data_IF_854546298429
#
_entry.id   IF_854546298429
#
_cell.length_a   1.000
_cell.length_b   1.000
_cell.length_c   1.000
_cell.angle_alpha   90.00
_cell.angle_beta   90.00
_cell.angle_gamma   90.00
#
_symmetry.space_group_name_H-M   'P 1'
#
loop_
_entity.id
_entity.type
_entity.pdbx_description
1 polymer ?
#
# COMPACT_ATOMS: atom_id res chain seq x y z
N UNK A 1 13.15 23.01 -7.60
CA UNK A 1 12.15 22.16 -7.64
C UNK A 1 11.04 22.02 -6.73
N UNK A 2 10.87 23.80 -6.76
CA UNK A 2 9.53 24.37 -6.14
C UNK A 2 8.36 24.26 -7.46
N UNK A 3 8.64 24.38 -8.63
CA UNK A 3 8.10 24.64 -9.99
C UNK A 3 7.27 23.00 -10.42
N UNK A 4 7.40 22.48 -9.78
CA UNK A 4 7.03 20.79 -10.55
C UNK A 4 5.46 20.47 -10.11
N UNK A 5 4.67 20.46 -10.66
CA UNK A 5 3.12 20.08 -10.89
C UNK A 5 3.00 18.85 -10.08
N UNK A 6 2.29 18.68 -9.33
CA UNK A 6 1.90 17.41 -8.55
C UNK A 6 1.28 16.81 -9.65
N UNK A 7 1.71 15.53 -10.03
CA UNK A 7 0.52 14.65 -11.07
C UNK A 7 -0.36 14.26 -10.32
N UNK A 8 -1.80 14.63 -10.87
CA UNK A 8 -3.07 14.28 -10.10
C UNK A 8 -3.15 12.69 -10.75
N UNK A 9 -3.28 11.82 -9.40
CA UNK A 9 -3.66 10.56 -9.68
C UNK A 9 -5.11 10.49 -10.44
N UNK A 10 -5.26 9.66 -11.00
CA UNK A 10 -6.81 9.13 -11.34
C UNK A 10 -8.19 9.40 -10.53
N UNK A 11 -8.06 9.69 -9.44
CA UNK A 11 -9.28 9.42 -8.26
C UNK A 11 -9.31 10.96 -7.92
N UNK A 12 -8.22 12.04 -8.10
CA UNK A 12 -7.98 12.95 -7.58
C UNK A 12 -8.36 14.43 -8.66
N UNK A 13 -8.49 15.35 -7.97
CA UNK A 13 -9.46 16.76 -8.63
C UNK A 13 -8.26 17.70 -8.43
N UNK A 14 -8.25 18.65 -9.43
CA UNK A 14 -7.67 19.88 -9.05
C UNK A 14 -8.15 20.74 -7.64
N UNK A 15 -8.98 20.35 -7.59
CA UNK A 15 -10.27 21.06 -6.23
C UNK A 15 -9.31 20.97 -4.90
N UNK A 16 -9.20 19.74 -4.62
CA UNK A 16 -9.03 18.94 -3.86
C UNK A 16 -7.45 19.70 -2.94
N UNK A 17 -6.80 20.19 -3.90
CA UNK A 17 -5.53 20.46 -3.64
C UNK A 17 -5.46 22.01 -3.46
N UNK A 18 -6.71 23.08 -3.88
CA UNK A 18 -7.01 24.05 -3.74
C UNK A 18 -6.52 25.04 -2.17
N UNK A 19 -6.73 23.99 -1.04
CA UNK A 19 -6.67 24.34 -0.06
C UNK A 19 -5.25 23.88 1.29
N UNK A 20 -4.53 23.17 -0.17
CA UNK A 20 -3.15 22.66 0.16
C UNK A 20 -2.41 24.45 0.89
N UNK A 21 -2.36 25.07 -0.09
CA UNK A 21 -1.54 25.95 0.59
C UNK A 21 -1.85 26.55 1.72
N UNK A 22 -3.08 26.76 2.07
CA UNK A 22 -3.83 27.07 3.60
C UNK A 22 -3.45 26.04 4.76
N UNK A 23 -3.17 24.79 4.26
CA UNK A 23 -2.94 23.68 5.36
C UNK A 23 -1.20 23.55 5.57
N UNK A 24 -0.37 23.80 4.49
CA UNK A 24 0.74 23.60 4.19
C UNK A 24 1.45 25.31 3.58
N UNK A 25 2.56 25.94 4.40
CA UNK A 25 3.12 26.92 4.13
C UNK A 25 4.27 26.56 2.92
N UNK A 26 3.85 26.82 1.76
CA UNK A 26 4.52 26.99 0.38
C UNK A 26 3.74 26.82 -0.99
N UNK A 27 2.34 26.61 -0.63
CA UNK A 27 1.19 27.12 -1.39
C UNK A 27 0.81 25.76 -2.04
N UNK A 28 -0.22 25.65 -3.08
CA UNK A 28 -0.51 25.01 -3.83
C UNK A 28 0.29 23.60 -4.75
N UNK A 29 1.46 23.53 -4.00
CA UNK A 29 2.54 22.51 -4.58
C UNK A 29 2.54 21.69 -3.88
N UNK A 30 3.41 20.34 -4.28
CA UNK A 30 4.02 19.57 -3.71
C UNK A 30 4.11 19.54 -2.05
N UNK A 31 3.38 18.77 -1.02
CA UNK A 31 3.76 19.40 0.50
C UNK A 31 5.01 19.47 1.10
N UNK A 32 5.76 19.10 0.37
CA UNK A 32 7.53 19.42 0.97
C UNK A 32 7.84 18.13 1.56
N UNK A 33 8.29 17.78 3.20
CA UNK A 33 8.12 16.96 3.99
C UNK A 33 7.39 15.80 4.11
N UNK A 34 5.83 16.03 3.93
CA UNK A 34 4.89 15.79 4.38
C UNK A 34 4.43 14.60 3.37
N UNK A 35 5.48 14.35 2.31
CA UNK A 35 5.13 13.40 1.70
C UNK A 35 6.50 12.67 0.53
N UNK A 36 6.50 11.73 0.08
CA UNK A 36 7.40 11.53 -0.90
C UNK A 36 7.34 11.96 -2.75
N UNK A 37 7.47 12.48 -3.37
CA UNK A 37 7.22 12.96 -4.42
C UNK A 37 7.71 11.70 -5.71
N UNK A 38 8.50 11.09 -4.88
CA UNK A 38 8.92 9.72 -5.93
C UNK A 38 7.91 8.75 -5.78
N UNK A 39 7.34 8.39 -4.86
CA UNK A 39 6.07 7.43 -4.47
C UNK A 39 4.62 7.84 -5.58
N UNK A 40 4.56 8.92 -5.14
CA UNK A 40 3.72 9.43 -6.22
C UNK A 40 3.87 9.31 -7.74
N UNK A 41 5.04 9.98 -8.31
CA UNK A 41 5.49 9.69 -9.41
C UNK A 41 5.27 8.33 -9.54
N UNK A 42 5.63 7.46 -9.01
CA UNK A 42 5.48 5.65 -9.03
C UNK A 42 4.43 4.92 -9.10
N UNK A 43 3.51 5.77 -8.01
CA UNK A 43 2.38 5.33 -7.96
C UNK A 43 1.11 5.78 -9.72
N UNK A 44 1.17 6.97 -9.74
CA UNK A 44 0.91 7.67 -11.06
C UNK A 44 1.16 6.47 -12.66
N UNK A 45 2.82 6.43 -12.33
CA UNK A 45 3.03 5.79 -14.05
C UNK A 45 2.21 4.19 -13.84
N UNK A 46 2.33 3.50 -13.00
CA UNK A 46 2.00 2.04 -12.40
C UNK A 46 0.11 2.23 -13.05
N UNK A 47 -0.31 3.21 -12.24
CA UNK A 47 -1.69 3.39 -12.13
C UNK A 47 -2.04 3.18 -13.57
N UNK A 48 -1.17 4.40 -14.57
CA UNK A 48 -1.51 4.98 -15.82
C UNK A 48 -1.59 3.53 -16.78
N UNK A 49 -0.56 3.02 -16.66
CA UNK A 49 -0.15 1.37 -16.90
C UNK A 49 -1.02 0.33 -17.31
N UNK A 50 -1.76 0.22 -16.02
CA UNK A 50 -2.56 -0.93 -15.89
C UNK A 50 -4.60 -0.28 -15.60
N UNK A 51 -4.61 0.78 -15.86
CA UNK A 51 -6.10 1.83 -15.70
C UNK A 51 -6.58 1.36 -14.67
N UNK A 52 -5.71 1.58 -13.39
CA UNK A 52 -6.05 2.44 -12.09
C UNK A 52 -6.92 3.09 -12.10
N UNK A 53 -8.36 3.72 -11.81
CA UNK A 53 -9.01 5.07 -11.64
C UNK A 53 -9.41 5.29 -9.98
N UNK A 54 -9.15 4.50 -9.26
CA UNK A 54 -9.35 4.77 -7.50
C UNK A 54 -8.63 3.38 -7.07
N UNK A 55 -7.21 3.58 -6.57
CA UNK A 55 -6.60 2.61 -5.57
C UNK A 55 -7.53 2.14 -4.50
N UNK A 56 -8.39 2.76 -3.95
CA UNK A 56 -9.62 2.21 -2.58
C UNK A 56 -10.40 1.22 -3.73
N UNK A 57 -10.84 1.45 -4.54
CA UNK A 57 -11.84 0.38 -5.42
C UNK A 57 -11.28 -0.69 -5.85
N UNK A 58 -9.81 -0.32 -6.96
CA UNK A 58 -9.34 -1.40 -7.64
C UNK A 58 -8.07 -2.15 -7.16
N UNK A 59 -7.89 -1.84 -5.83
CA UNK A 59 -6.94 -2.76 -5.32
C UNK A 59 -7.52 -3.57 -3.83
N UNK A 60 -7.23 -4.74 -3.97
CA UNK A 60 -7.73 -5.31 -2.59
C UNK A 60 -6.92 -5.39 -1.57
N UNK A 61 -5.62 -5.57 -1.80
CA UNK A 61 -4.41 -5.17 -0.55
C UNK A 61 -2.95 -4.41 -0.88
N UNK A 62 -2.21 -4.05 -0.17
CA UNK A 62 -1.17 -3.15 -0.37
C UNK A 62 -0.15 -3.34 0.64
N UNK A 63 0.88 -3.52 0.20
CA UNK A 63 2.53 -3.88 0.81
C UNK A 63 3.18 -2.33 0.85
N UNK A 64 3.10 -1.73 1.81
CA UNK A 64 3.86 -0.53 2.20
C UNK A 64 4.93 -0.56 2.72
N UNK A 65 5.81 0.90 2.56
CA UNK A 65 7.43 1.03 3.17
C UNK A 65 7.29 1.58 4.36
N UNK A 66 6.95 0.88 5.12
CA UNK A 66 6.89 1.90 6.66
C UNK A 66 7.78 1.75 7.39
N UNK A 67 8.61 1.79 6.63
CA UNK A 67 10.54 2.13 7.94
C UNK A 67 10.15 2.98 9.10
N UNK A 68 9.53 3.89 9.32
CA UNK A 68 9.03 4.83 9.69
C UNK A 68 7.30 4.71 10.18
N UNK A 69 6.75 4.59 11.30
CA UNK A 69 5.16 4.67 11.78
C UNK A 69 4.44 5.83 10.54
N UNK A 70 5.11 7.01 10.83
CA UNK A 70 4.47 8.16 9.96
C UNK A 70 4.77 7.95 8.32
N UNK A 71 5.36 6.84 7.83
CA UNK A 71 5.73 6.85 6.87
C UNK A 71 4.52 5.76 6.09
N UNK A 72 3.61 5.25 6.61
CA UNK A 72 2.42 4.43 6.11
C UNK A 72 1.20 5.95 6.02
N UNK A 73 1.65 6.97 6.94
CA UNK A 73 0.16 7.76 6.36
C UNK A 73 0.62 8.49 5.35
N UNK A 74 1.98 9.06 5.43
CA UNK A 74 2.60 9.78 4.10
C UNK A 74 2.45 8.57 2.85
N UNK A 75 2.76 7.05 3.15
CA UNK A 75 2.29 6.79 1.82
C UNK A 75 0.87 6.81 1.49
N UNK A 76 -0.27 6.48 1.64
CA UNK A 76 -1.46 6.49 1.52
C UNK A 76 -2.08 7.89 1.09
N UNK A 77 -1.55 8.67 1.44
CA UNK A 77 -1.36 10.29 0.43
C UNK A 77 -0.78 9.92 -0.81
N UNK A 78 0.17 9.98 -1.03
CA UNK A 78 1.17 9.48 -1.91
C UNK A 78 0.99 9.24 -2.85
N UNK A 79 -0.30 7.59 -2.94
CA UNK A 79 -0.63 6.85 -3.53
C UNK A 79 -1.85 7.04 -4.28
N UNK A 80 -2.81 7.83 -3.45
CA UNK A 80 -3.98 8.17 -3.44
C UNK A 80 -5.02 7.63 -3.07
N UNK A 81 -4.66 7.07 -1.66
CA UNK A 81 -5.88 6.42 -0.96
C UNK A 81 -6.60 7.81 -0.32
N UNK A 82 -5.69 8.54 0.26
CA UNK A 82 -6.13 9.64 0.94
C UNK A 82 -5.83 10.86 0.47
N UNK A 83 -6.02 12.00 0.19
CA UNK A 83 -6.11 13.61 -0.16
C UNK A 83 -5.05 14.03 0.62
N UNK A 84 -3.73 14.44 0.27
CA UNK A 84 -2.60 15.28 1.60
C UNK A 84 -3.95 15.83 2.16
N UNK A 85 -3.10 15.42 3.76
CA UNK A 85 -3.59 15.81 5.06
C UNK A 85 -4.94 14.96 5.68
N UNK A 86 -4.81 14.20 4.88
CA UNK A 86 -5.66 12.94 5.16
C UNK A 86 -5.22 11.74 5.63
N UNK A 87 -4.31 11.57 5.35
CA UNK A 87 -3.74 9.83 5.26
C UNK A 87 -4.05 9.39 6.76
N UNK A 88 -4.07 9.93 7.87
CA UNK A 88 -4.57 9.89 9.63
C UNK A 88 -5.75 9.06 9.54
N UNK A 89 -7.29 9.89 8.72
CA UNK A 89 -8.14 9.30 8.95
C UNK A 89 -8.78 8.35 8.32
N UNK A 90 -7.65 8.11 6.98
CA UNK A 90 -7.37 6.22 6.97
C UNK A 90 -7.19 5.06 8.01
N UNK A 91 -6.16 5.59 8.24
CA UNK A 91 -5.95 5.23 9.89
C UNK A 91 -7.33 4.77 10.80
N UNK A 92 -7.92 5.94 11.26
CA UNK A 92 -8.74 6.28 12.04
C UNK A 92 -9.95 5.60 11.44
N UNK A 93 -10.19 5.32 10.17
CA UNK A 93 -11.66 4.34 9.87
C UNK A 93 -11.63 3.12 9.96
N UNK A 94 -10.11 2.19 10.10
CA UNK A 94 -10.16 0.93 10.37
C UNK A 94 -9.91 0.10 9.11
N UNK A 95 -10.13 1.26 8.20
CA UNK A 95 -9.89 0.61 6.39
C UNK A 95 -8.63 -0.47 5.80
N UNK A 96 -7.80 0.27 6.90
CA UNK A 96 -6.32 -0.58 6.47
C UNK A 96 -6.12 -1.65 7.33
N UNK A 97 -6.90 -2.09 8.05
CA UNK A 97 -6.95 -3.77 8.65
C UNK A 97 -7.45 -4.53 7.93
N UNK A 98 -6.69 -5.74 8.42
CA UNK A 98 -7.88 -7.06 7.73
C UNK A 98 -9.47 -6.89 7.65
N UNK A 99 -9.64 -7.15 8.89
CA UNK A 99 -10.38 -6.70 9.94
C UNK A 99 -11.14 -5.81 10.66
N UNK A 100 -11.58 -4.62 10.05
CA UNK A 100 -12.19 -3.30 10.56
C UNK A 100 -12.30 -3.44 12.01
N UNK A 101 -11.82 -2.91 13.12
CA UNK A 101 -11.77 -2.94 14.27
C UNK A 101 -13.10 -2.63 14.88
N UNK A 102 -13.58 -1.19 14.00
CA UNK A 102 -15.36 -0.92 14.36
C UNK A 102 -16.44 -1.47 13.99
N UNK A 103 -16.05 -2.27 12.96
CA UNK A 103 -17.33 -2.82 12.16
C UNK A 103 -17.18 -4.02 12.28
N UNK A 104 -16.03 -4.69 12.69
CA UNK A 104 -16.03 -6.02 12.75
C UNK A 104 -15.82 -6.99 11.13
N UNK A 105 -15.80 -5.80 9.77
CA UNK A 105 -16.02 -6.35 8.50
C UNK A 105 -14.56 -5.98 7.78
N UNK A 106 -14.54 -7.02 6.75
CA UNK A 106 -13.23 -6.66 5.85
C UNK A 106 -13.05 -5.30 5.95
N UNK A 107 -11.41 -4.43 5.92
CA UNK A 107 -11.20 -3.19 5.66
C UNK A 107 -11.70 -3.24 3.89
N UNK A 108 -11.64 -1.99 4.16
CA UNK A 108 -11.72 -1.77 2.40
C UNK A 108 -10.28 -1.95 1.53
N UNK A 109 -9.12 -1.42 2.07
CA UNK A 109 -8.04 -1.61 1.39
C UNK A 109 -6.64 -2.26 2.44
N UNK A 110 -7.03 -3.23 2.53
CA UNK A 110 -6.00 -3.80 4.14
C UNK A 110 -4.08 -3.96 3.31
N UNK A 111 -3.72 -3.23 4.58
CA UNK A 111 -2.28 -2.73 3.84
C UNK A 111 -1.25 -3.57 5.10
N UNK A 112 0.06 -3.80 5.07
CA UNK A 112 0.87 -5.03 5.18
C UNK A 112 0.94 -6.10 6.50
N UNK A 113 -0.13 -6.45 5.76
CA UNK A 113 -0.72 -7.80 6.61
C UNK A 113 0.59 -8.42 6.72
N UNK A 114 1.58 -8.31 6.53
CA UNK A 114 2.84 -9.50 6.29
C UNK A 114 3.31 -9.09 8.21
N UNK A 115 3.04 -7.34 8.63
CA UNK A 115 3.47 -6.63 9.46
C UNK A 115 4.16 -5.70 9.56
N UNK A 116 4.18 -5.61 7.93
CA UNK A 116 5.19 -4.52 7.60
C UNK A 116 6.83 -4.57 7.31
N UNK A 117 7.57 -3.52 7.27
CA UNK A 117 8.99 -3.44 7.45
C UNK A 117 9.47 -3.79 9.33
N UNK A 118 8.24 -2.46 10.15
CA UNK A 118 8.55 -2.64 11.33
C UNK A 118 8.19 -4.27 12.35
N UNK A 119 7.44 -4.70 11.84
CA UNK A 119 6.85 -5.71 12.70
C UNK A 119 7.43 -6.99 11.86
N UNK A 120 7.51 -7.63 10.14
CA UNK A 120 8.23 -8.59 9.66
C UNK A 120 9.71 -8.58 9.42
N UNK A 121 9.97 -7.77 8.69
CA UNK A 121 11.95 -6.77 8.73
C UNK A 121 12.27 -5.96 7.67
N UNK A 122 13.13 -5.63 8.00
CA UNK A 122 13.34 -4.57 6.82
C UNK A 122 14.62 -4.89 6.36
N UNK A 123 15.02 -5.69 5.14
CA UNK A 123 16.40 -6.36 4.93
C UNK A 123 16.79 -5.61 3.46
N UNK A 124 17.05 -4.19 3.84
CA UNK A 124 17.33 -3.48 2.79
C UNK A 124 17.21 -3.60 1.49
N UNK A 125 18.41 -4.64 0.80
CA UNK A 125 17.93 -5.08 -1.16
C UNK A 125 16.71 -5.88 -0.97
N UNK A 126 16.90 -6.90 0.26
CA UNK A 126 15.06 -7.76 -0.27
C UNK A 126 14.04 -7.45 0.28
N UNK A 127 13.86 -6.08 0.81
CA UNK A 127 12.35 -5.37 1.29
C UNK A 127 11.29 -5.82 0.24
N UNK A 128 11.85 -4.74 -0.99
CA UNK A 128 10.88 -4.93 -1.91
C UNK A 128 10.74 -6.14 -2.39
N UNK A 129 11.00 -7.38 -2.62
CA UNK A 129 11.11 -8.98 -2.81
C UNK A 129 10.35 -9.28 -1.96
N UNK A 130 10.27 -9.18 -0.99
CA UNK A 130 10.02 -9.69 0.17
C UNK A 130 8.29 -8.76 0.01
N UNK A 131 7.77 -7.63 -0.23
CA UNK A 131 6.00 -6.54 0.16
C UNK A 131 6.18 -7.72 -1.24
N UNK A 132 6.49 -7.92 -2.91
CA UNK A 132 6.08 -8.56 -4.13
C UNK A 132 5.52 -9.92 -3.41
N UNK A 133 6.39 -10.64 -2.73
CA UNK A 133 6.30 -12.39 -2.44
C UNK A 133 4.55 -12.32 -1.64
N UNK A 134 4.50 -10.57 -0.62
CA UNK A 134 3.82 -10.98 0.54
C UNK A 134 2.48 -10.69 -0.62
N UNK A 135 2.13 -9.59 -1.39
CA UNK A 135 1.01 -9.34 -2.10
C UNK A 135 0.97 -10.42 -3.17
N UNK A 136 1.82 -11.38 -3.56
CA UNK A 136 1.74 -12.81 -4.10
C UNK A 136 0.88 -13.99 -3.59
N UNK A 137 1.33 -13.66 -2.41
CA UNK A 137 0.58 -14.93 -2.14
C UNK A 137 -1.04 -14.41 -1.53
N UNK A 138 -1.62 -13.58 -1.20
CA UNK A 138 -2.94 -12.84 -0.96
C UNK A 138 -2.94 -13.08 -2.98
N UNK A 139 -3.22 -12.68 -3.87
CA UNK A 139 -2.85 -13.38 -5.22
C UNK A 139 -3.76 -14.55 -5.18
N UNK A 140 -2.39 -15.61 -4.96
CA UNK A 140 -2.43 -16.88 -5.29
C UNK A 140 -3.31 -17.67 -4.25
N UNK A 141 -4.10 -17.26 -3.00
CA UNK A 141 -4.77 -17.59 -2.14
C UNK A 141 -3.87 -18.43 -1.53
N UNK A 142 -2.66 -18.19 -0.65
CA UNK A 142 -1.85 -19.19 -0.70
C UNK A 142 -1.06 -18.54 0.75
N UNK A 143 -1.33 -17.78 1.25
CA UNK A 143 -1.20 -16.20 2.31
C UNK A 143 -1.13 -17.44 3.73
N UNK A 144 -2.34 -17.95 3.78
CA UNK A 144 -2.35 -18.87 4.89
C UNK A 144 -1.83 -20.12 5.08
N UNK A 145 -1.25 -20.38 3.75
CA UNK A 145 -0.77 -22.10 3.61
C UNK A 145 0.43 -21.73 4.21
N UNK A 146 1.22 -20.29 3.61
CA UNK A 146 2.84 -19.75 3.73
C UNK A 146 3.18 -19.73 5.46
N UNK A 147 2.43 -18.83 5.44
CA UNK A 147 1.82 -18.10 7.09
C UNK A 147 1.70 -19.24 8.52
N UNK A 148 1.17 -19.78 8.21
CA UNK A 148 0.63 -20.94 8.88
C UNK A 148 1.08 -22.60 9.04
N UNK A 149 1.65 -22.53 8.25
CA UNK A 149 2.69 -23.57 7.98
C UNK A 149 3.76 -23.68 9.27
N UNK A 150 3.50 -24.98 10.32
CA UNK A 150 4.35 -24.95 11.02
C UNK A 150 6.10 -25.60 11.30
N UNK A 151 6.32 -25.85 10.43
CA UNK A 151 7.69 -26.59 9.49
C UNK A 151 8.34 -25.44 9.54
N UNK A 152 7.48 -24.23 8.86
CA UNK A 152 8.01 -22.87 8.61
C UNK A 152 8.24 -22.77 9.70
N UNK A 153 7.67 -22.45 10.56
CA UNK A 153 7.87 -21.43 12.34
C UNK A 153 9.30 -22.41 12.88
N UNK A 154 9.10 -23.26 13.04
CA UNK A 154 10.08 -24.36 13.40
C UNK A 154 11.12 -24.20 13.00
N UNK A 155 11.52 -24.24 11.40
CA UNK A 155 12.95 -24.17 10.30
C UNK A 155 13.31 -22.63 11.20
N UNK A 156 12.61 -21.67 11.40
CA UNK A 156 12.87 -20.23 11.83
C UNK A 156 13.28 -20.51 13.35
N UNK A 157 13.25 -21.49 14.09
CA UNK A 157 13.48 -21.62 15.81
C UNK A 157 12.61 -21.07 16.85
N UNK A 158 10.88 -21.19 16.00
CA UNK A 158 10.19 -20.32 16.50
C UNK A 158 8.94 -21.24 16.74
N UNK A 159 7.89 -20.92 17.71
CA UNK A 159 6.64 -21.80 17.54
C UNK A 159 5.50 -20.94 16.87
N UNK A 160 4.75 -21.37 16.11
CA UNK A 160 3.59 -20.47 15.70
C UNK A 160 2.61 -20.11 16.87
N UNK A 161 2.28 -19.26 16.79
CA UNK A 161 1.51 -18.14 18.20
C UNK A 161 -0.03 -19.42 18.17
N UNK A 162 -0.37 -19.59 19.33
CA UNK A 162 -1.44 -20.08 19.41
C UNK A 162 -2.51 -18.86 19.14
N UNK A 163 -2.63 -17.99 18.94
CA UNK A 163 -3.53 -16.93 19.06
C UNK A 163 -3.54 -16.32 17.20
N UNK A 164 -2.58 -17.11 16.25
CA UNK A 164 -2.53 -16.82 15.17
C UNK A 164 -3.90 -16.99 14.30
N UNK A 165 -3.90 -15.78 13.54
CA UNK A 165 -5.45 -15.41 12.65
C UNK A 165 -4.66 -15.61 11.10
N UNK A 166 -5.57 -16.13 10.67
CA UNK A 166 -5.60 -15.98 9.54
C UNK A 166 -5.65 -14.70 8.53
N UNK A 167 -4.78 -14.33 8.12
CA UNK A 167 -5.22 -12.68 7.33
C UNK A 167 -5.22 -13.13 5.84
N UNK A 168 -5.23 -13.99 5.11
CA UNK A 168 -5.67 -14.41 3.27
C UNK A 168 -6.75 -13.22 3.37
N UNK A 169 -6.67 -12.19 2.23
CA UNK A 169 -7.53 -11.12 1.72
C UNK A 169 -8.48 -12.03 0.55
N UNK A 170 -9.27 -13.01 0.69
CA UNK A 170 -10.07 -13.87 -0.16
C UNK A 170 -10.65 -13.28 -1.58
N UNK A 171 -10.14 -13.91 -2.23
CA UNK A 171 -10.77 -13.46 -4.04
C UNK A 171 -10.14 -12.03 -3.96
N UNK A 172 -8.67 -11.73 -3.96
CA UNK A 172 -7.82 -10.79 -3.86
C UNK A 172 -7.49 -11.18 -5.67
N UNK A 173 -7.73 -9.68 -6.70
CA UNK A 173 -7.29 -9.49 -7.95
C UNK A 173 -6.17 -8.95 -8.32
N UNK A 174 -5.97 -7.65 -7.23
CA UNK A 174 -4.89 -6.70 -7.80
C UNK A 174 -4.12 -6.35 -6.51
N UNK A 175 -3.15 -5.91 -6.27
CA UNK A 175 -2.59 -6.07 -5.49
C UNK A 175 -0.65 -5.15 -5.58
N UNK A 176 -0.92 -4.08 -5.04
CA UNK A 176 -0.07 -2.95 -5.13
C UNK A 176 1.41 -3.29 -3.93
N UNK A 177 2.99 -2.96 -4.06
CA UNK A 177 3.66 -3.06 -3.25
C UNK A 177 4.43 -2.18 -3.66
N UNK A 178 4.81 -1.30 -2.72
CA UNK A 178 5.28 0.07 -2.98
C UNK A 178 7.25 0.09 -1.75
N UNK A 179 8.28 -0.01 -2.36
CA UNK A 179 9.25 0.06 -1.82
C UNK A 179 9.98 1.49 -2.00
N UNK A 180 10.48 1.84 -1.19
CA UNK A 180 11.63 3.16 -0.79
C UNK A 180 13.01 2.89 -0.77
N UNK A 181 13.69 3.63 -1.46
CA UNK A 181 15.25 3.49 -1.42
C UNK A 181 15.63 4.67 -1.38
N UNK A 182 17.06 4.40 -0.27
CA UNK A 182 17.32 5.69 0.59
C UNK A 182 16.22 6.37 1.40
N UNK A 183 16.49 8.16 1.25
CA UNK A 183 15.20 8.87 1.64
C UNK A 183 14.27 8.99 0.94
N UNK A 184 13.42 8.14 0.32
CA UNK A 184 12.84 8.14 -0.70
C UNK A 184 13.08 9.06 -1.80
N UNK A 185 14.03 9.02 -2.58
CA UNK A 185 14.45 9.30 -3.37
C UNK A 185 14.08 8.46 -4.44
N UNK A 186 14.33 7.20 -4.30
CA UNK A 186 13.82 6.01 -5.64
C UNK A 186 12.85 5.72 -4.82
N UNK A 187 12.21 5.12 -5.75
CA UNK A 187 10.68 4.68 -5.49
C UNK A 187 10.49 3.15 -6.19
N UNK A 188 9.93 2.34 -6.30
CA UNK A 188 9.56 1.23 -7.21
C UNK A 188 7.96 0.99 -6.68
N UNK A 189 7.05 1.31 -7.51
CA UNK A 189 5.27 0.78 -7.65
C UNK A 189 5.64 -0.35 -8.53
N UNK A 190 5.45 -1.66 -7.65
CA UNK A 190 4.66 -2.69 -8.33
C UNK A 190 3.42 -2.99 -7.81
N UNK A 191 2.59 -3.41 -9.51
CA UNK A 191 1.17 -3.84 -9.61
C UNK A 191 0.99 -5.28 -10.05
N UNK A 192 0.70 -6.17 -9.33
CA UNK A 192 0.35 -7.09 -9.69
C UNK A 192 -0.86 -7.52 -10.00
N UNK A 193 -1.68 -8.53 -10.84
CA UNK A 193 -2.83 -9.12 -11.04
C UNK A 193 -3.25 -10.49 -10.98
N UNK A 194 -4.06 -10.85 -10.89
CA UNK A 194 -4.34 -12.09 -11.11
C UNK A 194 -4.59 -12.34 -12.28
N UNK A 195 -4.08 -13.59 -13.19
CA UNK A 195 -4.14 -13.57 -14.24
C UNK A 195 -5.65 -14.19 -15.10
N UNK A 196 -6.79 -14.46 -14.29
CA UNK A 196 -8.27 -15.16 -14.13
C UNK A 196 -8.43 -13.67 -14.34
N UNK A 197 -8.27 -12.75 -14.09
CA UNK A 197 -8.96 -11.37 -13.91
C UNK A 197 -9.00 -10.81 -15.26
N UNK A 198 -7.93 -11.15 -16.15
CA UNK A 198 -7.28 -10.28 -17.57
C UNK A 198 -8.19 -11.21 -18.40
N UNK A 199 -8.65 -12.16 -18.30
CA UNK A 199 -9.12 -13.04 -19.47
C UNK A 199 -10.66 -12.49 -19.83
N UNK A 200 -11.01 -12.09 -18.51
CA UNK A 200 -12.76 -11.43 -18.60
C UNK A 200 -12.73 -10.07 -19.28
N UNK A 201 -11.76 -9.25 -19.51
CA UNK A 201 -11.71 -7.72 -20.25
C UNK A 201 -12.08 -8.35 -21.35
N UNK A 202 -11.46 -9.07 -22.01
CA UNK A 202 -11.41 -9.29 -23.54
C UNK A 202 -12.74 -10.25 -24.49
N UNK A 203 -13.94 -10.74 -23.08
CA UNK A 203 -14.91 -11.57 -23.70
C UNK A 203 -16.06 -10.84 -24.19
#
# INVERSE_FOLDING_TARGET
RRDMEIPLLPNETKDQYKDLGKKFPGGERYPGFTGFLAARMAAYYAYNQVGIKDPTEDLDVIELHDAFTISDIQTYEDIGVRPYGYGRDYVESGDCYHTNPKTGKPGKLPSNLSGGLIGCMHSVGATGIMQVFEIACHLWNRWAEVHGDEKRWKAFGRQKPSDWTDLQVKGAKRALAISHAGVGSHVTCTILQNPDHLIKKDA
#
